data_IF_727198521427
#
_entry.id   IF_727198521427
#
_cell.length_a   1.000
_cell.length_b   1.000
_cell.length_c   1.000
_cell.angle_alpha   90.00
_cell.angle_beta   90.00
_cell.angle_gamma   90.00
#
_symmetry.space_group_name_H-M   'P 1'
#
loop_
_entity.id
_entity.type
_entity.pdbx_description
1 polymer ?
#
# COMPACT_ATOMS: atom_id res chain seq x y z
N UNK A 1 -9.01 -24.89 0.52
CA UNK A 1 -9.85 -24.37 1.16
C UNK A 1 -9.51 -22.31 1.21
N UNK A 2 -9.06 -21.87 2.49
CA UNK A 2 -8.77 -20.39 2.21
C UNK A 2 -8.36 -19.84 1.42
N UNK A 3 -7.71 -20.00 0.16
CA UNK A 3 -7.48 -19.26 -1.01
C UNK A 3 -8.51 -19.49 -1.98
N UNK A 4 -9.52 -20.76 -1.97
CA UNK A 4 -10.81 -20.49 -2.71
C UNK A 4 -11.45 -19.58 -2.03
N UNK A 5 -11.85 -19.11 -0.93
CA UNK A 5 -12.65 -18.03 -0.25
C UNK A 5 -11.88 -16.88 -0.65
N UNK A 6 -10.76 -17.01 -0.74
CA UNK A 6 -10.36 -15.47 -0.61
C UNK A 6 -10.29 -15.16 -1.92
N UNK A 7 -10.02 -16.42 -3.53
CA UNK A 7 -10.61 -15.48 -4.63
C UNK A 7 -11.93 -15.43 -5.08
N UNK A 8 -12.96 -16.17 -4.18
CA UNK A 8 -14.73 -15.92 -4.88
C UNK A 8 -14.76 -14.66 -3.89
N UNK A 9 -14.09 -14.40 -2.96
CA UNK A 9 -14.65 -13.41 -2.22
C UNK A 9 -13.74 -11.32 -3.00
N UNK A 10 -12.16 -11.98 -3.52
CA UNK A 10 -11.68 -10.96 -4.52
C UNK A 10 -12.80 -10.93 -5.62
N UNK A 11 -13.42 -11.90 -6.15
CA UNK A 11 -13.87 -11.64 -7.20
C UNK A 11 -15.51 -10.95 -7.01
N UNK A 12 -16.17 -11.21 -5.90
CA UNK A 12 -17.66 -10.46 -5.63
C UNK A 12 -17.07 -9.21 -5.23
N UNK A 13 -15.99 -8.47 -4.97
CA UNK A 13 -15.28 -7.37 -4.61
C UNK A 13 -15.33 -6.40 -5.80
N UNK A 14 -14.54 -6.67 -6.66
CA UNK A 14 -13.84 -6.64 -8.08
C UNK A 14 -15.31 -6.59 -8.94
N UNK A 15 -16.31 -7.33 -8.98
CA UNK A 15 -17.66 -7.36 -9.56
C UNK A 15 -18.42 -5.80 -9.16
N UNK A 16 -18.72 -5.85 -7.80
CA UNK A 16 -19.30 -4.62 -7.49
C UNK A 16 -18.58 -3.62 -7.55
N UNK A 17 -17.33 -3.37 -7.35
CA UNK A 17 -16.74 -1.65 -7.85
C UNK A 17 -16.42 -1.90 -9.68
N UNK A 18 -16.60 -2.72 -10.00
CA UNK A 18 -16.58 -2.42 -11.56
C UNK A 18 -18.02 -2.23 -12.29
N UNK A 19 -18.79 -2.89 -11.59
CA UNK A 19 -20.11 -2.44 -11.69
C UNK A 19 -20.63 -1.04 -11.09
N UNK A 20 -19.85 -0.62 -10.06
CA UNK A 20 -20.13 0.77 -10.05
C UNK A 20 -19.68 1.71 -10.73
N UNK A 21 -18.12 1.65 -11.11
CA UNK A 21 -17.45 2.30 -11.36
C UNK A 21 -17.53 2.53 -13.12
N UNK A 22 -18.21 1.87 -13.51
CA UNK A 22 -19.06 1.55 -15.51
C UNK A 22 -20.38 2.16 -15.07
N UNK A 23 -21.23 2.67 -14.13
CA UNK A 23 -22.29 3.35 -13.77
C UNK A 23 -21.69 4.81 -14.01
N UNK A 24 -20.64 5.16 -12.75
CA UNK A 24 -20.29 6.56 -12.68
C UNK A 24 -19.74 7.04 -14.44
N UNK A 25 -18.68 6.20 -14.70
CA UNK A 25 -18.13 6.64 -16.30
C UNK A 25 -19.24 6.83 -17.27
N UNK A 26 -20.08 5.85 -17.41
CA UNK A 26 -21.15 5.97 -18.35
C UNK A 26 -22.40 7.22 -17.93
N UNK A 27 -22.21 8.40 -16.72
CA UNK A 27 -23.25 8.71 -16.59
C UNK A 27 -22.96 10.15 -17.17
N UNK A 28 -23.69 11.15 -17.01
CA UNK A 28 -23.61 12.15 -17.72
C UNK A 28 -22.64 12.52 -19.19
N UNK A 29 -22.60 11.38 -19.91
CA UNK A 29 -21.12 11.60 -20.82
C UNK A 29 -19.91 11.70 -20.11
N UNK A 30 -19.84 11.54 -19.00
CA UNK A 30 -18.04 11.57 -18.17
C UNK A 30 -17.43 10.57 -18.93
N UNK A 31 -17.67 9.65 -19.78
CA UNK A 31 -16.23 9.23 -20.67
C UNK A 31 -15.95 9.79 -21.56
N UNK A 32 -16.32 11.22 -22.22
CA UNK A 32 -16.01 11.82 -23.30
C UNK A 32 -14.94 13.10 -22.33
N UNK A 33 -15.47 13.01 -21.33
CA UNK A 33 -15.02 14.19 -20.44
C UNK A 33 -13.69 13.79 -20.10
N UNK A 34 -13.53 12.49 -19.41
CA UNK A 34 -12.80 12.39 -18.85
C UNK A 34 -11.41 11.78 -19.99
N UNK A 35 -12.40 10.99 -20.92
CA UNK A 35 -10.83 10.99 -22.23
C UNK A 35 -10.40 12.23 -22.89
N UNK A 36 -11.17 13.17 -23.29
CA UNK A 36 -10.66 14.28 -24.14
C UNK A 36 -11.25 15.61 -23.15
N UNK A 37 -10.91 15.80 -22.35
CA UNK A 37 -11.64 17.35 -21.59
C UNK A 37 -10.65 17.31 -20.39
N UNK A 38 -10.49 16.35 -19.13
CA UNK A 38 -9.93 16.49 -18.58
C UNK A 38 -8.09 15.46 -18.68
N UNK A 39 -7.73 16.06 -18.63
CA UNK A 39 -6.33 15.51 -18.49
C UNK A 39 -5.46 14.94 -17.00
N UNK A 40 -6.18 15.17 -15.76
CA UNK A 40 -5.86 14.73 -14.95
C UNK A 40 -5.69 13.37 -14.53
N UNK A 41 -7.04 12.60 -15.32
CA UNK A 41 -6.48 11.09 -15.07
C UNK A 41 -6.39 10.17 -16.74
N UNK A 42 -5.13 10.18 -16.52
CA UNK A 42 -4.27 9.91 -17.69
C UNK A 42 -5.02 8.13 -17.39
N UNK A 43 -5.05 7.32 -18.87
CA UNK A 43 -5.32 5.94 -19.09
C UNK A 43 -6.81 5.66 -18.09
N UNK A 44 -7.79 6.27 -18.37
CA UNK A 44 -9.14 6.08 -17.38
C UNK A 44 -9.67 4.69 -18.12
N UNK A 45 -9.19 3.87 -18.99
CA UNK A 45 -9.50 2.75 -19.08
C UNK A 45 -8.73 1.85 -18.52
N UNK A 46 -7.21 1.66 -18.76
CA UNK A 46 -6.53 0.82 -17.65
C UNK A 46 -7.06 1.18 -16.19
N UNK A 47 -7.18 2.20 -15.70
CA UNK A 47 -7.33 2.19 -14.27
C UNK A 47 -9.32 1.74 -13.93
N UNK A 48 -9.86 1.55 -14.93
CA UNK A 48 -11.36 0.74 -14.68
C UNK A 48 -10.70 -0.71 -15.24
N UNK A 49 -10.34 -1.25 -15.54
CA UNK A 49 -10.00 -2.14 -16.01
C UNK A 49 -8.84 -3.07 -14.47
N UNK A 50 -7.14 -2.85 -14.72
CA UNK A 50 -6.55 -3.35 -13.81
C UNK A 50 -6.36 -2.99 -13.05
N UNK A 51 -6.35 -1.92 -12.29
CA UNK A 51 -6.19 -1.07 -11.10
C UNK A 51 -7.41 -1.72 -10.40
N UNK A 52 -8.06 -2.00 -10.44
CA UNK A 52 -9.63 -2.19 -9.82
C UNK A 52 -9.55 -3.84 -9.59
N UNK A 53 -8.97 -4.44 -10.73
CA UNK A 53 -8.57 -5.99 -10.36
C UNK A 53 -7.63 -5.80 -9.38
N UNK A 54 -6.53 -5.04 -9.57
CA UNK A 54 -5.29 -5.41 -8.50
C UNK A 54 -5.77 -5.08 -6.89
N UNK A 55 -6.67 -3.67 -6.65
CA UNK A 55 -7.01 -3.55 -5.21
C UNK A 55 -8.29 -4.56 -5.11
N UNK A 56 -8.71 -4.69 -5.71
CA UNK A 56 -9.85 -6.15 -5.58
C UNK A 56 -9.43 -7.68 -4.69
N UNK A 57 -8.14 -8.10 -5.51
CA UNK A 57 -7.20 -8.82 -4.99
C UNK A 57 -6.78 -8.29 -4.07
N UNK A 58 -5.75 -7.22 -3.65
CA UNK A 58 -5.06 -6.46 -2.68
C UNK A 58 -5.89 -7.19 -1.30
N UNK A 59 -6.74 -6.38 -1.26
CA UNK A 59 -8.12 -6.36 -0.32
C UNK A 59 -8.57 -7.43 0.23
N UNK A 60 -8.77 -8.52 -0.93
CA UNK A 60 -9.10 -9.64 -0.38
C UNK A 60 -8.05 -10.87 0.30
N UNK A 61 -6.81 -10.39 0.03
CA UNK A 61 -5.80 -11.07 0.12
C UNK A 61 -5.55 -10.59 1.48
N UNK A 62 -5.49 -9.15 2.14
CA UNK A 62 -5.52 -8.71 3.18
C UNK A 62 -6.27 -8.68 4.41
N UNK A 63 -7.84 -9.28 3.93
CA UNK A 63 -8.63 -9.44 4.64
C UNK A 63 -8.48 -10.76 5.12
N UNK A 64 -7.80 -12.21 4.03
CA UNK A 64 -7.45 -13.37 4.54
C UNK A 64 -6.15 -13.36 4.89
N UNK A 65 -5.20 -12.52 5.03
CA UNK A 65 -3.94 -12.01 6.20
C UNK A 65 -4.10 -12.08 7.39
N UNK A 66 -5.56 -10.74 7.96
CA UNK A 66 -5.62 -10.26 9.03
C UNK A 66 -6.19 -10.92 9.77
N UNK A 67 -7.07 -11.95 9.59
CA UNK A 67 -8.02 -12.99 9.83
C UNK A 67 -7.41 -13.59 10.84
N UNK A 68 -6.36 -14.14 10.67
CA UNK A 68 -5.91 -15.37 11.70
C UNK A 68 -5.24 -14.48 12.71
N UNK A 69 -4.63 -13.22 12.38
CA UNK A 69 -4.07 -12.07 13.35
C UNK A 69 -5.32 -12.40 14.57
N UNK A 70 -6.34 -11.70 14.12
CA UNK A 70 -7.39 -10.95 14.87
C UNK A 70 -7.99 -12.25 15.48
N UNK A 71 -8.10 -13.48 14.29
CA UNK A 71 -8.60 -14.49 15.61
C UNK A 71 -7.65 -15.10 17.08
N UNK A 72 -6.72 -15.28 16.39
CA UNK A 72 -5.15 -15.30 17.80
C UNK A 72 -5.66 -14.63 18.76
N UNK A 73 -6.15 -13.44 18.36
CA UNK A 73 -5.90 -12.26 19.41
C UNK A 73 -7.49 -12.26 20.25
N UNK A 74 -8.38 -12.97 19.52
CA UNK A 74 -9.55 -13.01 20.19
C UNK A 74 -9.75 -14.42 20.96
N UNK A 75 -8.94 -15.23 20.73
CA UNK A 75 -8.69 -16.61 21.48
C UNK A 75 -7.69 -16.63 22.54
N UNK A 76 -6.76 -15.70 22.59
CA UNK A 76 -5.80 -15.62 23.57
C UNK A 76 -6.91 -14.49 24.64
N UNK A 77 -7.05 -13.23 24.12
CA UNK A 77 -8.57 -12.70 25.10
C UNK A 77 -9.37 -13.55 25.60
N UNK A 78 -9.88 -14.40 25.13
CA UNK A 78 -11.02 -15.21 25.48
C UNK A 78 -10.47 -16.37 26.32
N UNK A 79 -9.36 -16.92 26.18
CA UNK A 79 -8.51 -17.68 26.79
C UNK A 79 -8.00 -17.19 28.76
N UNK A 80 -7.68 -15.63 28.26
CA UNK A 80 -7.14 -14.74 29.22
C UNK A 80 -8.64 -14.38 30.39
N UNK A 81 -9.63 -14.30 29.56
CA UNK A 81 -10.94 -14.07 30.70
C UNK A 81 -11.34 -15.55 31.55
N UNK A 82 -11.25 -16.67 31.12
CA UNK A 82 -11.44 -17.82 31.27
C UNK A 82 -10.86 -18.70 32.23
N UNK A 83 -9.07 -18.16 32.35
CA UNK A 83 -8.39 -18.39 33.04
C UNK A 83 -8.59 -17.48 34.22
N UNK A 84 -8.90 -16.34 34.51
CA UNK A 84 -8.82 -15.48 35.36
C UNK A 84 -9.73 -15.18 36.27
N UNK A 85 -10.86 -16.15 35.36
CA UNK A 85 -12.31 -16.85 36.00
C UNK A 85 -11.73 -17.64 37.19
N UNK A 86 -10.66 -18.95 37.04
CA UNK A 86 -10.55 -19.99 37.35
C UNK A 86 -9.62 -20.01 38.76
N UNK A 87 -8.80 -18.74 38.25
CA UNK A 87 -7.97 -18.58 39.23
C UNK A 87 -8.33 -17.34 40.27
N UNK A 88 -9.30 -17.78 41.70
CA UNK A 88 -9.38 -16.31 42.37
C UNK A 88 -8.27 -15.48 43.12
N UNK A 89 -6.92 -15.43 42.07
CA UNK A 89 -6.28 -14.43 42.49
C UNK A 89 -6.70 -12.96 41.36
N UNK A 90 -6.45 -12.23 42.04
CA UNK A 90 -7.25 -10.42 41.65
C UNK A 90 -7.29 -10.16 40.75
N UNK A 91 -8.83 -10.42 40.17
CA UNK A 91 -9.43 -10.24 38.68
C UNK A 91 -8.56 -8.89 38.34
N UNK A 92 -8.17 -8.03 38.89
CA UNK A 92 -7.45 -7.18 38.28
C UNK A 92 -5.62 -6.91 37.67
N UNK A 93 -5.12 -7.62 38.00
CA UNK A 93 -3.65 -7.72 38.17
C UNK A 93 -3.38 -9.05 37.24
N UNK A 94 -4.01 -10.24 36.84
CA UNK A 94 -3.75 -11.17 35.69
C UNK A 94 -3.92 -11.05 33.99
N UNK A 95 -5.34 -9.95 33.75
CA UNK A 95 -5.90 -9.60 32.36
C UNK A 95 -5.04 -8.47 32.69
N UNK A 96 -4.60 -7.36 33.03
CA UNK A 96 -4.26 -6.23 33.15
C UNK A 96 -2.54 -6.29 32.57
N UNK A 97 -1.80 -7.23 33.32
CA UNK A 97 -0.58 -7.49 33.12
C UNK A 97 -0.02 -8.05 31.51
N UNK A 98 -1.22 -8.81 31.17
CA UNK A 98 -1.39 -9.20 29.50
C UNK A 98 -1.35 -8.31 28.70
N UNK A 99 -2.41 -7.90 28.62
CA UNK A 99 -2.87 -6.70 28.02
C UNK A 99 -2.01 -5.28 28.34
N UNK A 100 -1.36 -5.33 28.59
CA UNK A 100 0.14 -4.31 29.06
C UNK A 100 1.27 -4.66 28.24
N UNK A 101 1.58 -5.73 28.50
CA UNK A 101 2.60 -6.52 27.64
C UNK A 101 2.10 -6.87 26.26
N UNK A 102 0.51 -7.05 25.86
CA UNK A 102 -0.07 -6.95 24.67
C UNK A 102 0.40 -5.43 23.39
N UNK A 103 0.08 -4.54 24.68
CA UNK A 103 -0.03 -3.10 24.36
C UNK A 103 1.41 -2.45 24.30
N UNK A 104 2.19 -3.20 24.79
CA UNK A 104 3.98 -2.64 25.13
C UNK A 104 4.53 -3.55 23.88
N UNK A 105 4.57 -4.55 23.68
CA UNK A 105 4.56 -5.54 22.55
C UNK A 105 4.11 -4.67 21.28
N UNK A 106 2.88 -4.43 21.10
CA UNK A 106 2.50 -3.63 19.91
C UNK A 106 3.10 -2.14 19.53
N UNK A 107 3.19 -1.87 21.09
CA UNK A 107 3.70 -0.12 20.97
C UNK A 107 5.24 -0.15 20.52
N UNK A 108 6.05 -1.07 21.06
CA UNK A 108 7.51 -1.59 20.65
C UNK A 108 7.16 -1.80 18.69
N UNK A 109 6.66 -2.67 18.66
CA UNK A 109 6.24 -3.01 17.25
C UNK A 109 6.28 -1.64 16.22
N UNK A 110 5.26 -0.89 16.93
CA UNK A 110 4.90 0.19 15.96
C UNK A 110 6.08 0.95 16.08
N UNK A 111 7.00 1.50 16.62
CA UNK A 111 8.29 2.03 17.26
C UNK A 111 9.36 1.45 16.36
N UNK A 112 9.29 0.37 16.26
CA UNK A 112 10.69 -0.68 15.49
C UNK A 112 10.25 -0.17 14.18
N UNK A 113 8.46 -0.59 13.85
CA UNK A 113 8.78 -0.76 12.54
C UNK A 113 8.26 0.97 11.86
N UNK A 114 9.60 1.08 10.57
CA UNK A 114 9.93 2.02 10.14
C UNK A 114 8.96 2.54 9.16
N UNK A 115 8.62 3.72 9.22
CA UNK A 115 7.22 4.43 8.49
C UNK A 115 7.44 4.17 7.00
N UNK A 116 7.43 2.96 6.46
CA UNK A 116 7.26 2.74 4.89
C UNK A 116 6.11 3.24 4.24
N UNK A 117 5.19 3.42 5.19
CA UNK A 117 4.06 4.90 4.57
C UNK A 117 4.58 6.17 3.90
N UNK A 118 5.44 6.85 4.73
CA UNK A 118 6.15 8.50 4.46
C UNK A 118 7.14 8.10 3.11
N UNK A 119 7.95 6.73 3.18
CA UNK A 119 8.73 6.41 2.07
C UNK A 119 8.31 6.30 1.08
N UNK A 120 7.23 5.73 1.10
CA UNK A 120 6.38 5.37 -0.18
C UNK A 120 5.51 6.40 -0.82
N UNK A 121 4.75 7.44 0.23
CA UNK A 121 4.14 8.77 -0.19
C UNK A 121 5.50 9.28 -0.97
N UNK A 122 6.60 9.78 -0.45
CA UNK A 122 7.71 10.53 -0.95
C UNK A 122 8.27 9.51 -2.23
N UNK A 123 8.46 8.45 -2.61
CA UNK A 123 8.61 7.97 -3.73
C UNK A 123 7.62 8.55 -4.93
N UNK A 124 6.43 7.87 -4.76
CA UNK A 124 5.04 8.17 -5.19
C UNK A 124 5.31 9.91 -5.56
N UNK A 125 5.43 10.57 -4.85
CA UNK A 125 6.10 11.96 -5.54
C UNK A 125 6.75 12.36 -6.34
N UNK A 126 8.46 11.94 -6.41
CA UNK A 126 9.36 11.79 -7.05
C UNK A 126 8.85 10.94 -8.30
N UNK A 127 8.13 9.98 -8.30
CA UNK A 127 7.94 9.50 -9.48
C UNK A 127 7.00 10.33 -10.50
N UNK A 128 5.53 10.79 -9.61
CA UNK A 128 4.46 12.39 -10.28
C UNK A 128 5.70 13.28 -11.12
N UNK A 129 6.60 13.71 -10.30
CA UNK A 129 7.57 14.99 -10.82
C UNK A 129 8.14 14.27 -12.08
N UNK A 130 8.89 13.11 -11.56
CA UNK A 130 9.32 12.69 -13.57
C UNK A 130 8.28 12.35 -14.64
N UNK A 131 6.80 12.12 -14.55
CA UNK A 131 6.22 11.64 -15.60
C UNK A 131 5.45 13.39 -15.80
N UNK A 132 5.72 14.11 -14.76
CA UNK A 132 5.17 15.67 -15.42
C UNK A 132 6.41 16.10 -16.26
N UNK A 133 7.62 16.12 -15.98
CA UNK A 133 8.44 16.70 -16.73
C UNK A 133 8.82 15.85 -17.96
N UNK A 134 8.17 14.30 -18.29
CA UNK A 134 7.74 13.94 -19.59
C UNK A 134 6.83 14.24 -19.87
N UNK A 135 5.99 14.53 -19.67
CA UNK A 135 4.86 15.06 -19.95
C UNK A 135 5.03 16.38 -20.49
N UNK A 136 5.21 17.73 -19.96
CA UNK A 136 5.94 18.84 -20.40
C UNK A 136 7.17 18.77 -21.84
N UNK A 137 7.98 18.01 -21.66
CA UNK A 137 8.73 17.24 -22.83
C UNK A 137 8.27 17.02 -24.42
N UNK A 138 6.77 16.00 -23.93
CA UNK A 138 5.38 15.90 -24.82
C UNK A 138 5.34 16.87 -25.63
N UNK A 139 4.71 17.85 -24.52
CA UNK A 139 3.75 19.35 -24.82
C UNK A 139 4.46 19.88 -25.29
N UNK A 140 5.87 20.80 -25.34
CA UNK A 140 6.71 21.14 -25.31
C UNK A 140 7.56 21.26 -26.42
N UNK A 141 7.85 19.43 -27.18
CA UNK A 141 8.58 19.19 -28.07
C UNK A 141 8.94 19.37 -29.53
N UNK A 142 7.84 20.92 -30.08
CA UNK A 142 8.08 21.45 -30.88
C UNK A 142 9.20 22.59 -30.86
N UNK A 143 8.79 23.40 -29.84
CA UNK A 143 9.46 24.53 -29.22
C UNK A 143 10.89 24.16 -28.48
N UNK A 144 11.21 22.91 -27.99
CA UNK A 144 12.40 22.38 -27.78
C UNK A 144 13.28 21.82 -28.87
N UNK A 145 12.78 21.66 -29.76
CA UNK A 145 13.21 20.81 -31.04
C UNK A 145 13.37 22.07 -32.04
N UNK A 146 13.17 23.60 -32.02
CA UNK A 146 12.86 24.34 -32.59
C UNK A 146 14.28 25.28 -31.91
N UNK A 147 14.24 25.55 -30.89
CA UNK A 147 15.21 26.27 -29.56
C UNK A 147 16.47 25.63 -29.57
N UNK A 148 16.92 24.29 -30.28
CA UNK A 148 17.51 23.36 -29.65
C UNK A 148 17.82 22.92 -28.17
N UNK A 149 16.80 22.83 -27.33
CA UNK A 149 16.74 22.84 -26.12
C UNK A 149 17.21 21.26 -25.36
N UNK A 150 16.83 20.68 -26.23
CA UNK A 150 17.70 19.41 -25.83
C UNK A 150 18.99 18.68 -25.02
N UNK A 151 19.02 19.29 -24.82
CA UNK A 151 20.68 19.04 -23.66
C UNK A 151 20.00 19.21 -22.41
N UNK A 152 19.29 20.76 -22.12
CA UNK A 152 18.98 20.89 -21.05
C UNK A 152 17.92 20.40 -20.31
N UNK A 153 17.18 20.00 -21.32
CA UNK A 153 15.59 19.14 -20.38
C UNK A 153 15.93 17.48 -20.36
N UNK A 154 17.25 17.27 -20.84
CA UNK A 154 17.69 15.87 -20.95
C UNK A 154 18.47 15.82 -19.41
N UNK A 155 19.53 17.19 -19.31
CA UNK A 155 20.20 16.87 -17.94
C UNK A 155 18.91 16.73 -16.87
N UNK A 156 17.87 18.09 -17.34
CA UNK A 156 16.79 17.84 -16.26
C UNK A 156 16.30 16.70 -15.75
N UNK A 157 15.83 15.59 -16.90
CA UNK A 157 14.90 14.50 -16.93
C UNK A 157 15.63 13.67 -16.04
N UNK A 158 17.40 13.77 -16.19
CA UNK A 158 18.38 12.50 -15.82
C UNK A 158 18.36 13.19 -14.40
N UNK A 159 18.92 14.48 -13.94
CA UNK A 159 18.76 14.73 -12.41
C UNK A 159 17.33 14.39 -11.42
N UNK A 160 15.75 14.39 -11.88
CA UNK A 160 15.15 13.90 -11.94
C UNK A 160 14.66 12.44 -11.51
N UNK A 161 15.28 11.79 -12.28
CA UNK A 161 15.75 10.49 -12.48
C UNK A 161 16.74 9.48 -11.30
N UNK A 162 17.94 10.61 -11.28
CA UNK A 162 18.60 10.06 -10.08
C UNK A 162 17.93 10.28 -8.66
N UNK A 163 17.58 11.60 -8.81
CA UNK A 163 16.54 11.84 -7.51
C UNK A 163 15.41 10.43 -7.28
N UNK A 164 14.94 9.80 -8.10
CA UNK A 164 14.23 8.59 -7.95
C UNK A 164 15.27 7.49 -7.55
N UNK A 165 15.87 6.95 -7.96
CA UNK A 165 16.94 6.45 -7.68
C UNK A 165 17.25 6.32 -6.36
N UNK A 166 17.99 7.40 -6.33
CA UNK A 166 18.36 7.22 -4.59
C UNK A 166 17.12 7.03 -3.50
N UNK A 167 16.19 7.59 -4.25
CA UNK A 167 14.96 7.50 -3.20
C UNK A 167 14.89 5.99 -3.42
N UNK A 168 14.99 5.35 -3.81
CA UNK A 168 14.49 4.04 -3.88
C UNK A 168 15.54 2.90 -3.69
N UNK A 169 16.70 3.77 -3.91
CA UNK A 169 17.65 2.74 -3.00
C UNK A 169 18.24 2.45 -1.43
N UNK A 170 17.21 3.90 -1.19
CA UNK A 170 17.45 4.52 0.46
C UNK A 170 16.12 3.38 1.19
N UNK A 171 15.10 3.16 0.29
CA UNK A 171 14.09 2.13 0.48
C UNK A 171 14.37 1.00 0.49
N UNK A 172 15.27 0.42 -0.30
CA UNK A 172 15.55 -1.10 -0.83
C UNK A 172 17.03 -1.26 1.01
N UNK A 173 17.34 -0.29 0.78
CA UNK A 173 18.49 -0.60 2.10
C UNK A 173 17.89 -0.89 3.44
N UNK A 174 16.64 0.25 3.78
CA UNK A 174 15.94 0.05 5.05
C UNK A 174 14.55 -1.31 4.87
N UNK A 175 14.55 -1.74 3.85
CA UNK A 175 13.67 -2.56 3.72
C UNK A 175 14.60 -4.16 3.95
N UNK A 176 16.26 -3.89 3.45
CA UNK A 176 16.97 -5.41 3.58
C UNK A 176 17.40 -5.09 4.98
N UNK A 177 17.43 -3.82 5.55
CA UNK A 177 17.64 -4.21 7.00
C UNK A 177 16.79 -5.02 8.17
N UNK A 178 15.38 -4.65 7.66
CA UNK A 178 14.24 -5.10 8.55
C UNK A 178 14.04 -6.52 8.08
N UNK A 179 14.37 -6.82 7.12
CA UNK A 179 14.34 -8.41 6.35
C UNK A 179 15.17 -9.06 7.34
N UNK A 180 16.45 -8.28 7.40
CA UNK A 180 17.71 -9.40 7.94
C UNK A 180 17.29 -9.25 9.23
N UNK A 181 16.74 -8.14 10.41
CA UNK A 181 16.38 -8.28 11.18
C UNK A 181 15.28 -9.43 11.91
N UNK A 182 14.15 -9.62 10.75
CA UNK A 182 12.90 -10.53 11.31
C UNK A 182 13.63 -11.33 11.15
N UNK A 183 14.40 -12.07 9.66
CA UNK A 183 14.71 -13.03 10.05
C UNK A 183 16.04 -13.63 11.28
N UNK A 184 16.34 -13.20 11.46
CA UNK A 184 17.26 -13.20 12.88
C UNK A 184 16.97 -13.56 13.83
N UNK A 185 15.52 -12.62 14.45
CA UNK A 185 14.49 -13.19 15.78
C UNK A 185 13.53 -14.75 15.05
N UNK A 186 13.10 -14.67 13.78
CA UNK A 186 13.01 -15.80 13.41
C UNK A 186 13.45 -17.49 13.68
N UNK A 187 14.70 -17.19 13.22
CA UNK A 187 15.74 -18.29 13.43
C UNK A 187 16.16 -18.57 14.42
N UNK A 188 16.03 -17.52 15.61
CA UNK A 188 16.31 -18.08 17.02
C UNK A 188 15.53 -18.49 17.74
N UNK A 189 14.37 -18.36 17.38
CA UNK A 189 12.72 -19.28 17.69
C UNK A 189 12.39 -20.82 17.10
N UNK A 190 13.62 -21.27 16.62
CA UNK A 190 13.72 -22.89 16.11
C UNK A 190 14.77 -23.53 17.00
#
# INVERSE_FOLDING_TARGET
MIRFLESKLSLAFRTRLVRHSYRLYFKNQNFYRVSNLDGRIENADHRLTEDISVFASSVAHLYSSLTKPCFDLMLIGLALMRSSRKMKANILTGPALSVGVIALTAHILRVVSPKFGQLVSEEANRYGYLRHIHSRIITNAEEIAFYGGHKVEMQQLRQAYNRLVNQMNNIFSQKLWFIMLEQFFMKQRR
#
